data_IF_852090695474
#
_entry.id   IF_852090695474
#
_cell.length_a   1.000
_cell.length_b   1.000
_cell.length_c   1.000
_cell.angle_alpha   90.00
_cell.angle_beta   90.00
_cell.angle_gamma   90.00
#
_symmetry.space_group_name_H-M   'P 1'
#
loop_
_entity.id
_entity.type
_entity.pdbx_description
1 polymer ?
#
# COMPACT_ATOMS: atom_id res chain seq x y z
N UNK A 1 47.19 -59.49 -32.06
CA UNK A 1 46.34 -58.14 -32.04
C UNK A 1 45.15 -57.54 -31.82
N UNK A 2 43.73 -58.82 -32.11
CA UNK A 2 42.58 -58.53 -31.82
C UNK A 2 42.30 -58.52 -29.83
N UNK A 3 42.95 -58.64 -28.90
CA UNK A 3 42.70 -59.42 -27.73
C UNK A 3 42.63 -57.61 -26.87
N UNK A 4 43.73 -57.01 -27.55
CA UNK A 4 44.35 -55.83 -26.96
C UNK A 4 43.03 -54.55 -26.88
N UNK A 5 42.52 -54.53 -28.26
CA UNK A 5 41.07 -53.82 -28.65
C UNK A 5 40.04 -53.53 -27.77
N UNK A 6 40.05 -55.11 -27.23
CA UNK A 6 38.42 -55.33 -26.78
C UNK A 6 38.33 -54.87 -25.48
N UNK A 7 39.73 -55.15 -24.54
CA UNK A 7 39.89 -54.56 -22.98
C UNK A 7 39.62 -52.93 -23.37
N UNK A 8 40.20 -52.05 -24.17
CA UNK A 8 40.30 -51.21 -23.65
C UNK A 8 38.66 -50.28 -24.29
N UNK A 9 37.68 -51.26 -25.74
CA UNK A 9 36.49 -50.37 -25.66
C UNK A 9 35.70 -50.84 -24.27
N UNK A 10 36.09 -52.02 -23.81
CA UNK A 10 34.94 -52.73 -22.50
C UNK A 10 35.22 -51.61 -21.37
N UNK A 11 36.03 -50.94 -21.13
CA UNK A 11 37.07 -50.40 -19.98
C UNK A 11 36.35 -48.86 -20.24
N UNK A 12 36.01 -48.59 -21.57
CA UNK A 12 35.73 -47.09 -22.48
C UNK A 12 34.08 -46.67 -21.95
N UNK A 13 33.40 -47.91 -22.10
CA UNK A 13 31.92 -47.86 -21.97
C UNK A 13 31.75 -48.04 -20.69
N UNK A 14 31.95 -48.96 -19.58
CA UNK A 14 32.34 -48.64 -17.91
C UNK A 14 32.67 -46.78 -17.62
N UNK A 15 33.37 -46.37 -18.05
CA UNK A 15 33.58 -45.00 -17.64
C UNK A 15 32.20 -43.76 -18.53
N UNK A 16 31.78 -44.16 -19.30
CA UNK A 16 30.86 -43.12 -19.88
C UNK A 16 29.44 -43.24 -19.27
N UNK A 17 29.06 -44.70 -18.45
CA UNK A 17 28.06 -44.73 -18.27
C UNK A 17 27.74 -44.41 -16.27
N UNK A 18 29.19 -43.59 -15.70
CA UNK A 18 29.08 -43.24 -14.47
C UNK A 18 29.21 -41.63 -14.50
N UNK A 19 29.32 -41.17 -15.57
CA UNK A 19 28.88 -39.76 -15.26
C UNK A 19 27.66 -38.64 -16.05
N UNK A 20 26.42 -40.01 -15.84
CA UNK A 20 25.38 -39.35 -15.95
C UNK A 20 24.14 -39.64 -14.92
N UNK A 21 24.75 -39.75 -13.66
CA UNK A 21 23.81 -40.10 -12.39
C UNK A 21 24.57 -38.98 -11.54
N UNK A 22 24.53 -37.78 -11.58
CA UNK A 22 24.31 -36.60 -10.86
C UNK A 22 23.90 -35.01 -11.69
N UNK A 23 22.96 -35.28 -11.82
CA UNK A 23 22.34 -33.65 -12.17
C UNK A 23 20.55 -34.20 -11.46
N UNK A 24 20.39 -34.74 -10.35
CA UNK A 24 19.17 -34.29 -9.86
C UNK A 24 19.28 -33.12 -8.98
N UNK A 25 19.39 -31.51 -10.26
CA UNK A 25 18.55 -30.91 -9.98
C UNK A 25 17.73 -30.52 -8.67
N UNK A 26 18.49 -30.45 -7.03
CA UNK A 26 17.49 -30.00 -6.21
C UNK A 26 16.67 -28.28 -6.91
N UNK A 27 15.35 -28.88 -7.50
CA UNK A 27 14.91 -27.67 -7.06
C UNK A 27 14.92 -27.56 -5.94
N UNK A 28 16.01 -26.55 -5.12
CA UNK A 28 15.15 -25.89 -3.82
C UNK A 28 13.91 -25.37 -4.17
N UNK A 29 12.65 -25.68 -3.95
CA UNK A 29 11.21 -24.77 -3.61
C UNK A 29 11.97 -24.19 -2.61
N UNK A 30 11.99 -22.89 -3.38
CA UNK A 30 12.15 -21.38 -2.28
C UNK A 30 10.56 -21.11 -2.34
N UNK A 31 10.21 -21.71 -1.51
CA UNK A 31 8.67 -21.52 -0.60
C UNK A 31 9.39 -19.61 -0.09
N UNK A 32 9.17 -18.95 -0.67
CA UNK A 32 9.26 -17.43 0.12
C UNK A 32 8.37 -17.58 1.08
N UNK A 33 8.31 -17.85 2.11
CA UNK A 33 7.59 -17.58 3.14
C UNK A 33 7.37 -15.92 3.41
N UNK A 34 6.14 -15.71 3.09
CA UNK A 34 6.06 -14.80 2.84
C UNK A 34 5.58 -14.29 4.27
N UNK A 35 6.53 -12.96 4.68
CA UNK A 35 6.44 -12.67 5.73
C UNK A 35 5.04 -13.13 6.48
N UNK A 36 4.70 -14.02 7.28
CA UNK A 36 3.61 -14.31 7.99
C UNK A 36 3.22 -12.64 9.15
N UNK A 37 2.83 -11.79 8.10
CA UNK A 37 2.15 -10.44 9.12
C UNK A 37 1.36 -11.06 9.90
N UNK A 38 1.07 -11.33 11.16
CA UNK A 38 0.08 -11.32 12.26
C UNK A 38 -1.06 -10.37 11.57
N UNK A 39 -2.47 -10.75 11.47
CA UNK A 39 -3.49 -10.55 11.11
C UNK A 39 -3.89 -9.32 11.97
N UNK A 40 -3.42 -7.50 11.46
CA UNK A 40 -3.50 -6.83 12.92
C UNK A 40 -5.45 -6.96 12.68
N UNK A 41 -5.91 -6.65 13.57
CA UNK A 41 -7.21 -6.56 13.74
C UNK A 41 -7.58 -5.33 13.01
N UNK A 42 -8.26 -5.79 12.34
CA UNK A 42 -9.15 -3.84 11.51
C UNK A 42 -10.37 -3.85 12.31
N UNK A 43 -9.83 -2.27 13.04
CA UNK A 43 -10.86 -2.02 14.06
C UNK A 43 -12.68 -1.57 13.75
N UNK A 44 -12.54 -1.47 11.79
CA UNK A 44 -13.96 -1.16 11.21
C UNK A 44 -13.51 -2.65 9.96
N UNK A 45 -14.77 -3.04 9.51
CA UNK A 45 -14.79 -3.64 8.64
C UNK A 45 -16.44 -3.55 8.05
N UNK A 46 -16.40 -4.44 6.69
CA UNK A 46 -17.26 -4.19 5.55
C UNK A 46 -16.96 -5.79 4.76
N UNK A 47 -18.09 -6.87 4.38
CA UNK A 47 -17.92 -7.79 3.67
C UNK A 47 -18.76 -7.94 2.79
N UNK A 48 -18.01 -8.23 1.50
CA UNK A 48 -19.14 -8.80 0.13
C UNK A 48 -18.39 -9.59 -0.76
N UNK A 49 -19.29 -10.60 -1.08
CA UNK A 49 -18.63 -11.14 -2.07
C UNK A 49 -17.42 -11.69 -2.40
N UNK A 50 -17.12 -12.30 -0.96
CA UNK A 50 -15.88 -13.26 -0.46
C UNK A 50 -14.96 -12.01 -0.11
N UNK A 51 -14.87 -10.86 -0.49
CA UNK A 51 -13.83 -9.80 -0.35
C UNK A 51 -13.83 -8.97 0.99
N UNK A 52 -13.30 -8.81 2.42
CA UNK A 52 -13.40 -8.33 3.29
C UNK A 52 -12.45 -7.18 3.69
N UNK A 53 -12.88 -5.82 3.69
CA UNK A 53 -12.27 -4.61 3.71
C UNK A 53 -12.02 -4.25 5.05
N UNK A 54 -11.10 -4.22 5.73
CA UNK A 54 -10.96 -3.66 6.92
C UNK A 54 -10.18 -1.98 7.05
N UNK A 55 -10.40 -0.96 7.71
CA UNK A 55 -9.59 -0.22 8.21
C UNK A 55 -9.66 0.33 9.54
N UNK A 56 -8.47 0.78 9.85
CA UNK A 56 -7.91 1.39 11.03
C UNK A 56 -7.71 2.61 11.49
N UNK A 57 -8.17 4.04 11.77
CA UNK A 57 -7.67 5.11 11.71
C UNK A 57 -6.44 5.43 12.52
N UNK A 58 -5.09 6.14 11.72
CA UNK A 58 -4.20 6.24 13.11
C UNK A 58 -4.53 7.46 13.33
N UNK A 59 -5.32 7.48 14.72
CA UNK A 59 -5.66 8.73 15.76
C UNK A 59 -4.00 9.53 16.13
N UNK A 60 -3.24 8.54 16.69
CA UNK A 60 -2.34 8.85 17.71
C UNK A 60 -0.94 9.44 17.06
N UNK A 61 -0.36 9.95 17.57
CA UNK A 61 1.23 10.23 17.02
C UNK A 61 2.30 8.74 17.36
N UNK A 62 1.63 8.26 18.33
CA UNK A 62 2.62 6.88 18.97
C UNK A 62 2.13 5.70 17.92
N UNK A 63 0.77 6.01 17.10
CA UNK A 63 0.85 4.91 15.80
C UNK A 63 1.92 5.18 14.98
N UNK A 64 2.36 6.07 14.52
CA UNK A 64 3.33 6.55 13.36
C UNK A 64 4.64 5.95 13.75
N UNK A 65 5.63 5.98 15.06
CA UNK A 65 6.48 5.93 15.44
C UNK A 65 7.28 5.06 14.55
N UNK A 66 6.71 4.10 14.41
CA UNK A 66 7.53 2.79 13.93
C UNK A 66 7.62 2.61 12.26
N UNK A 67 7.04 3.32 12.06
CA UNK A 67 6.77 3.61 10.16
C UNK A 67 7.61 4.80 10.14
N UNK A 68 7.61 5.99 11.07
CA UNK A 68 7.79 6.99 10.86
C UNK A 68 8.44 7.99 11.79
N UNK A 69 10.24 7.04 12.00
CA UNK A 69 10.89 7.85 13.08
C UNK A 69 11.22 9.15 13.03
N UNK A 70 11.02 9.85 12.24
CA UNK A 70 11.96 11.04 11.66
C UNK A 70 10.67 12.45 11.51
N UNK A 71 9.71 11.85 11.15
CA UNK A 71 8.53 12.65 10.61
C UNK A 71 7.60 12.11 10.09
N UNK A 72 5.97 12.30 10.74
CA UNK A 72 4.68 11.66 10.65
C UNK A 72 4.14 12.66 9.45
N UNK A 73 3.35 11.93 8.78
CA UNK A 73 2.04 12.66 8.18
C UNK A 73 1.27 13.30 8.92
N UNK A 74 0.95 12.61 10.28
CA UNK A 74 0.18 13.01 11.00
C UNK A 74 0.65 14.85 11.69
N UNK A 75 2.00 15.02 11.54
CA UNK A 75 2.18 16.26 11.88
C UNK A 75 2.09 17.55 10.72
N UNK A 76 1.70 17.00 9.66
CA UNK A 76 1.19 17.53 8.69
C UNK A 76 -0.28 17.75 8.63
N UNK A 77 -1.48 17.49 9.23
CA UNK A 77 -2.62 17.55 9.09
C UNK A 77 -3.18 16.12 8.16
N UNK A 78 -2.48 15.21 8.04
CA UNK A 78 -2.53 14.13 7.18
C UNK A 78 -3.00 12.34 8.26
N UNK A 79 -3.87 12.19 8.28
CA UNK A 79 -4.37 11.25 8.74
C UNK A 79 -3.76 9.51 7.75
N UNK A 80 -3.08 8.86 8.19
CA UNK A 80 -3.06 7.30 7.54
C UNK A 80 -4.54 6.54 8.00
N UNK A 81 -5.05 5.57 7.27
CA UNK A 81 -6.06 4.38 7.60
C UNK A 81 -5.29 3.55 7.04
N UNK A 82 -4.76 2.60 7.97
CA UNK A 82 -4.54 1.47 7.72
C UNK A 82 -5.19 0.42 7.01
N UNK A 83 -5.42 0.13 5.77
CA UNK A 83 -6.12 -0.94 5.21
C UNK A 83 -6.14 -2.31 4.93
N UNK A 84 -6.39 -2.90 5.07
CA UNK A 84 -6.61 -4.45 5.02
C UNK A 84 -7.71 -5.25 3.96
N UNK A 85 -7.27 -5.73 2.92
CA UNK A 85 -7.75 -6.26 2.00
C UNK A 85 -7.68 -7.74 2.03
N UNK A 86 -8.69 -8.58 2.94
CA UNK A 86 -8.77 -9.72 2.59
C UNK A 86 -9.56 -10.28 1.69
N UNK A 87 -9.07 -11.19 0.76
CA UNK A 87 -10.01 -12.22 -0.27
C UNK A 87 -9.72 -13.60 0.20
N UNK A 88 -11.54 -13.94 0.30
CA UNK A 88 -11.52 -15.53 0.75
C UNK A 88 -11.98 -15.86 -0.74
N UNK A 89 -11.73 -15.62 -2.21
CA UNK A 89 -12.63 -16.01 -2.53
C UNK A 89 -11.18 -16.89 -3.64
N UNK A 90 -11.63 -17.43 -4.59
CA UNK A 90 -10.66 -18.52 -5.22
C UNK A 90 -10.22 -17.59 -7.03
N UNK A 91 -10.74 -16.52 -6.90
CA UNK A 91 -10.31 -15.19 -7.54
C UNK A 91 -9.42 -14.03 -7.17
N UNK A 92 -8.33 -13.80 -8.37
CA UNK A 92 -8.01 -12.86 -8.06
C UNK A 92 -8.64 -11.15 -7.91
N UNK A 93 -8.59 -10.08 -7.19
CA UNK A 93 -9.29 -9.11 -7.22
C UNK A 93 -8.85 -8.02 -7.40
N UNK A 94 -8.51 -7.14 -8.59
CA UNK A 94 -8.18 -5.49 -8.42
C UNK A 94 -8.81 -4.87 -7.57
N UNK A 95 -8.13 -4.33 -6.65
CA UNK A 95 -8.83 -2.88 -6.52
C UNK A 95 -8.08 -1.78 -6.98
N UNK A 96 -8.74 -0.30 -6.64
CA UNK A 96 -7.92 0.73 -7.34
C UNK A 96 -8.28 1.70 -6.05
N UNK A 97 -7.41 1.97 -5.37
CA UNK A 97 -6.99 2.76 -3.93
C UNK A 97 -7.02 4.24 -4.13
N UNK A 98 -6.99 4.71 -5.24
CA UNK A 98 -6.95 5.85 -6.12
C UNK A 98 -9.10 6.46 -6.13
N UNK A 99 -10.30 4.80 -5.95
CA UNK A 99 -11.26 5.79 -6.11
C UNK A 99 -11.86 5.76 -4.78
N UNK A 100 -10.86 5.13 -4.14
CA UNK A 100 -11.65 5.48 -2.76
C UNK A 100 -12.04 6.57 -2.25
N UNK A 101 -12.90 6.99 -1.41
CA UNK A 101 -13.27 8.00 -0.98
C UNK A 101 -13.21 8.37 1.01
N UNK A 102 -12.89 9.23 1.89
CA UNK A 102 -13.18 9.22 2.96
C UNK A 102 -14.51 10.31 2.92
N UNK A 103 -15.42 10.02 3.37
CA UNK A 103 -16.69 10.91 3.51
C UNK A 103 -16.94 11.78 5.02
N UNK A 104 -16.53 12.75 4.66
CA UNK A 104 -17.09 13.18 6.23
C UNK A 104 -18.38 14.03 6.46
N UNK A 105 -18.80 13.75 7.78
CA UNK A 105 -20.28 14.36 7.58
C UNK A 105 -19.96 15.73 8.46
N UNK A 106 -20.13 16.47 7.71
CA UNK A 106 -20.32 17.70 8.54
C UNK A 106 -21.58 18.43 8.75
N UNK A 107 -22.22 18.07 10.12
CA UNK A 107 -24.01 17.83 10.31
C UNK A 107 -24.97 17.22 9.32
N UNK A 108 -26.21 17.53 9.95
CA UNK A 108 -27.28 16.54 8.71
C UNK A 108 -26.87 16.25 7.19
N UNK A 109 -26.54 17.75 6.57
CA UNK A 109 -27.14 17.42 5.18
C UNK A 109 -25.77 18.27 4.71
N UNK A 110 -24.59 18.09 5.37
CA UNK A 110 -23.39 18.89 4.48
C UNK A 110 -21.83 17.49 4.29
N UNK A 111 -21.95 16.66 3.18
CA UNK A 111 -21.29 16.01 2.90
C UNK A 111 -19.72 16.45 2.44
N UNK A 112 -18.49 16.11 3.34
CA UNK A 112 -17.69 16.70 1.87
C UNK A 112 -16.73 14.84 1.97
N UNK A 113 -16.26 14.95 0.58
CA UNK A 113 -15.58 13.83 -0.10
C UNK A 113 -13.80 14.23 -0.14
N UNK A 114 -13.15 13.71 0.86
CA UNK A 114 -11.67 13.74 0.64
C UNK A 114 -11.44 12.06 -0.80
N UNK A 115 -10.41 12.48 -1.30
CA UNK A 115 -9.76 11.56 -2.29
C UNK A 115 -8.17 11.27 -1.60
N UNK A 116 -7.97 10.15 -1.76
CA UNK A 116 -6.50 9.41 -0.77
C UNK A 116 -5.52 10.92 -2.07
N UNK A 117 -4.27 10.62 -0.97
CA UNK A 117 -3.43 11.38 -1.37
C UNK A 117 -2.01 10.91 -1.86
N UNK A 118 -1.21 10.71 -2.87
CA UNK A 118 -0.19 10.01 -3.14
C UNK A 118 0.91 10.59 -2.22
N UNK A 119 1.74 9.59 -2.12
CA UNK A 119 3.18 9.95 -1.31
C UNK A 119 4.17 11.30 -1.51
N UNK A 120 3.92 11.55 -2.69
CA UNK A 120 4.56 12.90 -3.17
C UNK A 120 3.28 14.09 -2.43
N UNK A 121 2.24 14.10 -2.58
CA UNK A 121 1.14 14.83 -2.05
C UNK A 121 1.81 14.97 -0.84
N UNK A 122 1.58 13.67 0.35
CA UNK A 122 1.96 13.71 1.54
C UNK A 122 3.14 14.35 1.54
N UNK A 123 4.04 14.39 1.47
CA UNK A 123 5.46 14.80 1.58
C UNK A 123 5.37 16.75 0.68
N UNK A 124 4.72 16.52 -0.21
CA UNK A 124 4.57 18.05 -0.05
C UNK A 124 3.66 18.90 1.10
N UNK A 125 2.44 18.09 1.44
CA UNK A 125 2.14 18.70 2.78
C UNK A 125 2.50 18.33 3.60
N UNK A 126 3.77 18.19 4.26
CA UNK A 126 4.19 17.45 5.27
C UNK A 126 5.13 18.32 5.61
N UNK A 127 6.22 18.62 4.34
CA UNK A 127 7.41 19.52 4.12
C UNK A 127 7.14 20.82 3.90
N UNK A 128 6.39 21.12 3.27
CA UNK A 128 5.67 22.52 2.80
C UNK A 128 5.28 23.52 3.67
N UNK A 129 4.54 22.63 4.34
CA UNK A 129 3.70 23.28 5.39
C UNK A 129 4.27 24.16 6.41
N UNK A 130 5.47 22.76 6.83
CA UNK A 130 6.41 24.00 7.98
C UNK A 130 7.21 24.92 7.78
N UNK A 131 6.99 25.39 5.92
CA UNK A 131 7.64 26.66 6.67
C UNK A 131 7.18 27.83 6.37
N UNK A 132 6.26 28.20 7.33
CA UNK A 132 5.74 29.16 8.30
C UNK A 132 4.73 29.90 7.37
N UNK A 133 3.94 29.34 6.38
CA UNK A 133 2.88 30.19 5.87
C UNK A 133 1.67 29.79 5.73
N UNK A 134 0.68 30.28 6.92
CA UNK A 134 -1.01 30.13 7.15
C UNK A 134 -1.24 29.91 6.05
N UNK A 135 -2.31 29.19 5.44
CA UNK A 135 -2.64 29.23 3.97
C UNK A 135 -3.86 30.48 3.94
N UNK A 136 -4.34 30.65 5.00
CA UNK A 136 -5.07 31.93 5.61
C UNK A 136 -4.63 33.42 5.34
N UNK A 137 -3.54 33.86 5.34
CA UNK A 137 -2.99 35.12 4.97
C UNK A 137 -3.74 35.20 3.20
N UNK A 138 -4.73 35.73 3.18
CA UNK A 138 -5.13 36.85 2.18
C UNK A 138 -4.01 37.48 1.68
N UNK A 139 -3.40 37.02 0.89
CA UNK A 139 -1.91 38.01 0.27
C UNK A 139 -2.96 39.02 -0.80
N UNK A 140 -2.63 40.19 0.10
CA UNK A 140 -3.06 41.22 -1.13
C UNK A 140 -1.96 41.17 -2.15
N UNK A 141 -2.12 41.53 -3.10
CA UNK A 141 -1.91 41.14 -4.58
C UNK A 141 -0.82 42.73 -4.87
N UNK A 142 -0.24 42.12 -4.61
CA UNK A 142 1.44 43.46 -5.47
C UNK A 142 2.03 42.39 -6.62
N UNK A 143 1.68 43.41 -7.62
CA UNK A 143 2.21 42.36 -9.19
C UNK A 143 3.64 42.83 -9.07
N UNK A 144 4.19 41.59 -8.47
CA UNK A 144 5.67 41.61 -8.82
C UNK A 144 5.61 40.34 -9.02
N UNK A 145 6.45 39.87 -10.12
CA UNK A 145 6.15 38.61 -11.13
C UNK A 145 7.98 38.14 -10.68
N UNK A 146 8.24 38.23 -9.37
CA UNK A 146 9.61 37.31 -9.13
C UNK A 146 9.22 35.98 -8.46
N UNK A 147 9.80 35.09 -9.78
CA UNK A 147 9.76 33.24 -9.58
C UNK A 147 10.04 32.64 -7.98
N UNK A 148 8.99 32.81 -7.40
CA UNK A 148 9.17 32.56 -5.96
C UNK A 148 10.11 30.61 -6.13
N UNK A 149 11.43 30.47 -5.48
CA UNK A 149 11.89 29.89 -5.61
C UNK A 149 10.84 28.08 -5.14
N UNK A 150 10.45 27.19 -6.00
CA UNK A 150 9.78 26.00 -6.22
C UNK A 150 10.72 25.50 -4.71
N UNK A 151 10.23 25.45 -3.07
CA UNK A 151 10.55 24.48 -2.42
C UNK A 151 11.48 23.40 -2.70
N UNK A 152 12.57 23.69 -2.62
CA UNK A 152 13.38 22.42 -3.65
C UNK A 152 13.31 20.85 -2.80
N UNK A 153 12.66 19.72 -3.29
CA UNK A 153 12.67 18.76 -2.45
C UNK A 153 14.03 17.87 -2.81
N UNK A 154 14.77 18.45 -1.55
CA UNK A 154 15.83 17.88 -0.62
C UNK A 154 15.81 16.30 -0.26
N UNK A 155 17.04 16.09 -0.16
CA UNK A 155 17.31 14.27 0.64
C UNK A 155 15.97 14.29 1.56
N UNK A 156 15.72 15.33 2.08
CA UNK A 156 14.68 14.99 3.63
C UNK A 156 13.49 14.53 2.92
N UNK A 157 12.90 15.25 2.19
CA UNK A 157 11.46 15.05 1.47
C UNK A 157 11.47 14.04 0.30
N UNK A 158 12.70 13.55 -0.04
CA UNK A 158 12.94 12.14 -0.95
C UNK A 158 12.66 11.12 -0.07
N UNK A 159 13.51 11.24 1.15
CA UNK A 159 13.31 9.62 2.53
C UNK A 159 11.88 10.06 2.96
N UNK A 160 11.38 11.00 3.20
CA UNK A 160 9.97 10.90 3.75
C UNK A 160 9.24 10.43 2.60
N UNK A 161 9.06 10.66 1.83
CA UNK A 161 8.09 10.31 0.51
C UNK A 161 8.24 8.77 0.02
N UNK A 162 9.27 8.55 0.37
CA UNK A 162 9.91 6.86 -0.17
C UNK A 162 9.24 6.13 1.17
N UNK A 163 9.31 6.36 2.43
CA UNK A 163 9.09 6.01 3.90
C UNK A 163 7.48 6.28 3.34
N UNK A 164 6.40 7.32 2.78
CA UNK A 164 5.15 6.86 2.59
C UNK A 164 4.88 6.29 1.31
N UNK A 165 5.76 6.04 0.31
CA UNK A 165 5.14 4.71 -0.82
C UNK A 165 5.24 4.04 0.10
N UNK A 166 6.60 3.43 0.68
CA UNK A 166 6.67 1.67 1.31
C UNK A 166 5.97 1.92 2.27
N UNK A 167 5.26 2.21 2.65
CA UNK A 167 3.69 2.20 3.79
C UNK A 167 2.86 2.35 3.34
N UNK A 168 2.72 2.74 2.05
CA UNK A 168 1.18 2.58 1.38
C UNK A 168 0.88 1.12 0.92
N UNK A 169 -0.35 0.97 0.58
CA UNK A 169 -0.90 -0.19 -0.18
C UNK A 169 0.24 -0.54 -1.26
N UNK A 170 0.73 -1.62 -1.43
CA UNK A 170 1.83 -1.94 -1.92
C UNK A 170 1.19 -2.76 -4.02
N UNK A 171 0.18 -3.12 -3.33
CA UNK A 171 -0.40 -3.62 -4.42
C UNK A 171 -1.85 -3.07 -5.38
N UNK A 172 -2.07 -3.36 -6.60
CA UNK A 172 -3.38 -3.15 -6.64
C UNK A 172 -3.96 -4.38 -7.32
N UNK A 173 -3.40 -5.50 -7.03
CA UNK A 173 -4.24 -6.72 -6.68
C UNK A 173 -4.51 -7.60 -5.90
N UNK A 174 -5.18 -8.00 -5.11
CA UNK A 174 -5.21 -8.68 -4.14
C UNK A 174 -5.62 -10.36 -4.89
N UNK A 175 -4.71 -11.40 -4.31
CA UNK A 175 -4.23 -12.70 -5.05
C UNK A 175 -5.76 -13.53 -4.65
N UNK A 176 -6.07 -14.72 -4.87
CA UNK A 176 -7.09 -15.07 -4.31
C UNK A 176 -6.53 -16.01 -2.87
N UNK A 177 -7.54 -16.06 -1.57
CA UNK A 177 -6.74 -16.45 -0.06
C UNK A 177 -5.98 -15.89 0.69
N UNK A 178 -5.58 -14.43 0.02
CA UNK A 178 -4.57 -13.62 0.16
C UNK A 178 -4.66 -12.15 1.19
N UNK A 179 -4.25 -11.82 1.94
CA UNK A 179 -4.43 -10.49 2.61
C UNK A 179 -3.15 -9.51 2.08
N UNK A 180 -3.62 -8.13 1.90
CA UNK A 180 -2.89 -7.27 1.33
C UNK A 180 -2.96 -5.60 2.67
N UNK A 181 -2.42 -5.68 2.99
CA UNK A 181 -2.23 -4.61 4.12
C UNK A 181 -1.59 -3.07 3.53
N UNK A 182 -1.77 -1.79 3.77
CA UNK A 182 -1.17 -0.68 3.21
C UNK A 182 -1.38 0.06 4.38
N UNK A 183 -1.08 1.57 4.18
CA UNK A 183 -1.34 2.87 4.21
C UNK A 183 -2.39 3.27 3.00
N UNK A 184 -3.33 4.00 3.92
CA UNK A 184 -4.18 5.14 2.45
C UNK A 184 -3.94 6.21 3.27
N UNK A 185 -3.51 7.74 2.58
CA UNK A 185 -3.68 9.13 2.99
C UNK A 185 -4.35 9.90 2.82
N UNK A 186 -4.86 10.48 3.87
CA UNK A 186 -6.15 11.68 3.59
C UNK A 186 -5.66 13.20 4.01
N UNK A 187 -5.97 14.30 3.61
CA UNK A 187 -5.65 15.52 4.31
C UNK A 187 -6.89 16.00 5.03
N UNK A 188 -7.07 16.22 5.98
CA UNK A 188 -7.54 16.18 7.31
C UNK A 188 -7.52 17.68 7.82
N UNK A 189 -6.55 18.48 7.54
CA UNK A 189 -6.21 19.57 7.99
C UNK A 189 -6.12 19.62 9.21
N UNK A 190 -5.54 18.81 10.37
CA UNK A 190 -5.63 18.62 12.07
C UNK A 190 -7.09 18.61 12.37
N UNK A 191 -8.24 18.34 11.25
CA UNK A 191 -9.86 18.35 12.07
C UNK A 191 -10.00 16.88 12.53
N UNK A 192 -9.58 16.28 13.16
CA UNK A 192 -9.30 14.88 13.36
C UNK A 192 -10.98 14.69 14.20
N UNK A 193 -11.58 15.60 14.85
CA UNK A 193 -12.69 15.14 15.60
C UNK A 193 -14.18 14.63 14.53
N UNK A 194 -13.50 15.10 13.05
CA UNK A 194 -14.85 14.82 11.82
C UNK A 194 -14.23 13.26 11.67
N UNK A 195 -13.60 12.52 12.34
CA UNK A 195 -13.33 11.08 11.82
C UNK A 195 -14.42 10.44 12.31
N UNK A 196 -15.09 11.02 13.27
CA UNK A 196 -15.66 10.10 14.78
C UNK A 196 -17.27 9.74 13.29
N UNK A 197 -17.68 10.75 12.88
CA UNK A 197 -18.81 10.51 12.15
C UNK A 197 -18.20 10.39 10.23
N UNK A 198 -16.98 9.87 9.83
CA UNK A 198 -16.51 9.58 8.68
C UNK A 198 -16.79 8.10 8.26
N UNK A 199 -16.87 7.92 7.03
CA UNK A 199 -17.12 6.65 6.24
C UNK A 199 -15.58 6.32 5.20
N UNK A 200 -15.33 5.38 5.19
CA UNK A 200 -14.60 5.31 3.73
C UNK A 200 -15.39 4.33 2.76
N UNK A 201 -15.48 4.84 1.37
CA UNK A 201 -16.07 4.22 0.26
C UNK A 201 -15.42 4.23 -0.82
N UNK A 202 -15.53 2.48 -0.75
CA UNK A 202 -14.81 2.22 -2.32
C UNK A 202 -16.10 2.25 -3.36
N UNK A 203 -15.89 2.41 -4.63
CA UNK A 203 -16.88 2.06 -5.44
C UNK A 203 -17.06 1.42 -5.95
N UNK A 204 -16.08 0.52 -6.25
CA UNK A 204 -15.78 -0.95 -7.06
C UNK A 204 -14.63 -1.62 -7.05
N UNK A 205 -14.47 -2.56 -6.78
CA UNK A 205 -13.45 -3.64 -7.49
C UNK A 205 -13.53 -4.39 -8.49
N UNK A 206 -12.70 -5.26 -9.15
CA UNK A 206 -12.57 -6.16 -9.94
C UNK A 206 -12.64 -7.39 -9.62
N UNK A 207 -13.62 -8.37 -9.89
CA UNK A 207 -12.65 -9.93 -10.32
C UNK A 207 -11.71 -9.45 -11.93
N UNK A 208 -10.80 -10.19 -11.56
CA UNK A 208 -9.74 -10.40 -12.53
C UNK A 208 -9.55 -11.27 -13.66
N UNK A 209 -10.71 -12.71 -12.91
CA UNK A 209 -11.31 -13.81 -13.87
C UNK A 209 -12.50 -13.14 -14.83
N UNK A 210 -13.15 -12.77 -14.10
CA UNK A 210 -14.84 -12.26 -14.81
C UNK A 210 -14.92 -10.77 -15.35
N UNK A 211 -13.94 -10.11 -15.48
CA UNK A 211 -14.11 -8.77 -15.26
C UNK A 211 -15.20 -8.04 -14.43
N UNK A 212 -16.18 -8.19 -13.68
CA UNK A 212 -17.42 -8.05 -13.11
C UNK A 212 -17.20 -7.23 -11.81
N UNK A 213 -17.25 -5.91 -12.02
CA UNK A 213 -17.30 -4.79 -10.92
C UNK A 213 -18.01 -6.40 -10.02
N UNK A 214 -17.13 -6.15 -8.35
CA UNK A 214 -17.97 -6.44 -7.42
C UNK A 214 -18.93 -5.65 -6.35
N UNK A 215 -20.01 -5.48 -5.38
CA UNK A 215 -20.68 -4.82 -4.83
C UNK A 215 -19.70 -3.52 -4.67
N UNK A 216 -20.17 -2.19 -3.81
CA UNK A 216 -19.50 -1.17 -3.15
C UNK A 216 -19.30 -1.55 -1.58
N UNK A 217 -18.29 -1.00 -1.42
CA UNK A 217 -18.28 -1.06 -0.05
C UNK A 217 -17.96 0.16 0.62
N UNK A 218 -18.58 0.30 1.94
CA UNK A 218 -18.88 1.42 2.85
C UNK A 218 -18.74 0.80 4.31
N UNK A 219 -17.65 1.64 4.62
CA UNK A 219 -17.10 0.93 5.84
C UNK A 219 -17.33 2.41 6.96
N UNK A 220 -18.24 2.53 8.23
CA UNK A 220 -18.45 3.03 8.84
C UNK A 220 -17.22 3.07 9.66
N UNK A 221 -16.78 4.48 9.65
CA UNK A 221 -16.07 4.73 11.15
C UNK A 221 -16.38 5.00 12.34
N UNK A 222 -17.70 5.70 12.55
CA UNK A 222 -18.08 6.20 13.63
C UNK A 222 -18.40 4.50 14.78
N UNK A 223 -17.97 4.99 16.17
CA UNK A 223 -17.77 4.59 17.26
C UNK A 223 -19.51 4.21 17.85
#
# INVERSE_FOLDING_TARGET
>A
MQTVYYNLMRNLLVLVGLGFMSLCAVAQDATQDAPKTAPMKAQFTDTHEGMTIGVQPWMHASEYKEKFPKKSPFSGGVVALQMTFKNDSDESVKIDVRSARLLLLIGEDNRQELSPLTAEDVADTVMLQNNGKDPTQRRNPLPIPVGKPRPSRDKNWTEFRDTCQNAAVPSSVVAAHSTLVGLVYFDMRSEWDLLQNAKVYFPSLVSMSTKKPLSYFEIDLAH
#
